data_IF_026780012138
#
_entry.id   IF_026780012138
#
_cell.length_a   1.000
_cell.length_b   1.000
_cell.length_c   1.000
_cell.angle_alpha   90.00
_cell.angle_beta   90.00
_cell.angle_gamma   90.00
#
_symmetry.space_group_name_H-M   'P 1'
#
loop_
_entity.id
_entity.type
_entity.pdbx_description
1 polymer ?
#
# COMPACT_ATOMS: atom_id res chain seq x y z
N UNK A 1 71.26 -7.41 44.91
CA UNK A 1 71.59 -8.59 45.37
C UNK A 1 70.84 -9.70 46.30
N UNK A 2 70.54 -10.65 46.12
CA UNK A 2 69.46 -11.69 46.31
C UNK A 2 68.95 -11.84 48.05
N UNK A 3 67.56 -12.38 48.26
CA UNK A 3 66.85 -12.60 48.94
C UNK A 3 65.90 -12.34 50.20
N UNK A 4 64.97 -12.75 50.19
CA UNK A 4 63.86 -13.81 51.14
C UNK A 4 64.32 -13.27 52.46
N UNK A 5 63.31 -13.04 53.33
CA UNK A 5 62.10 -14.47 53.63
C UNK A 5 61.22 -13.19 54.36
N UNK A 6 60.19 -13.71 55.38
CA UNK A 6 59.28 -14.81 55.25
C UNK A 6 57.57 -14.80 56.21
N UNK A 7 57.06 -15.20 56.19
CA UNK A 7 56.02 -15.00 56.72
C UNK A 7 55.48 -15.91 57.89
N UNK A 8 54.99 -16.02 58.98
CA UNK A 8 53.75 -16.26 59.85
C UNK A 8 53.40 -15.62 60.71
N UNK A 9 51.75 -16.11 60.85
CA UNK A 9 50.86 -16.70 62.09
C UNK A 9 50.40 -15.90 62.69
N UNK A 10 49.35 -15.63 63.27
CA UNK A 10 47.93 -16.03 62.90
C UNK A 10 46.54 -16.34 63.39
N UNK A 11 45.30 -16.72 63.23
CA UNK A 11 44.39 -17.15 64.18
C UNK A 11 43.38 -16.09 64.92
N UNK A 12 42.14 -16.35 65.50
CA UNK A 12 40.97 -17.04 65.16
C UNK A 12 39.99 -16.44 66.03
N UNK A 13 38.50 -15.96 65.70
CA UNK A 13 37.40 -15.62 66.11
C UNK A 13 36.58 -15.39 67.61
N UNK A 14 35.50 -14.46 67.87
CA UNK A 14 33.90 -15.07 66.79
C UNK A 14 33.63 -13.64 67.94
N UNK A 15 32.32 -13.31 67.24
CA UNK A 15 30.76 -12.35 67.37
C UNK A 15 30.38 -11.95 69.26
N UNK A 16 29.72 -11.27 68.85
CA UNK A 16 28.60 -10.55 68.66
C UNK A 16 27.78 -10.12 69.66
N UNK A 17 27.52 -8.70 69.67
CA UNK A 17 25.72 -8.06 70.40
C UNK A 17 26.17 -7.16 71.15
N UNK A 18 25.69 -6.51 71.70
CA UNK A 18 24.54 -5.73 70.97
C UNK A 18 24.35 -3.98 71.65
N UNK A 19 24.10 -2.67 71.13
CA UNK A 19 23.00 -1.82 71.42
C UNK A 19 24.02 -0.55 72.58
N UNK A 20 23.64 0.80 73.10
CA UNK A 20 22.78 0.99 72.09
C UNK A 20 23.00 2.74 72.22
N UNK A 21 22.34 4.07 71.67
CA UNK A 21 22.41 5.00 71.91
C UNK A 21 23.56 6.53 71.43
N UNK A 22 23.19 6.58 70.10
CA UNK A 22 23.38 8.04 69.31
C UNK A 22 22.44 8.73 68.11
N UNK A 23 22.15 9.54 68.20
CA UNK A 23 20.80 9.71 67.36
C UNK A 23 21.66 9.90 65.76
N UNK A 24 21.33 9.73 64.85
CA UNK A 24 21.35 10.34 63.89
C UNK A 24 20.34 10.42 62.66
N UNK A 25 19.80 11.90 62.62
CA UNK A 25 18.75 12.17 61.56
C UNK A 25 19.08 11.02 60.66
N UNK A 26 18.53 10.21 59.87
CA UNK A 26 18.50 9.85 58.82
C UNK A 26 17.52 10.47 57.84
N UNK A 27 17.60 11.65 56.93
CA UNK A 27 16.97 12.21 56.03
C UNK A 27 16.56 11.04 55.08
N UNK A 28 14.84 10.90 55.53
CA UNK A 28 14.16 10.10 54.35
C UNK A 28 14.25 11.08 53.28
N UNK A 29 15.32 10.66 52.37
CA UNK A 29 15.16 11.75 51.08
C UNK A 29 14.27 10.01 50.14
N UNK A 30 12.92 11.07 50.31
CA UNK A 30 12.21 10.06 49.21
C UNK A 30 12.56 10.17 47.90
N UNK A 31 13.79 9.03 47.60
CA UNK A 31 14.20 8.72 46.56
C UNK A 31 12.35 8.94 45.52
N UNK A 32 12.62 9.65 45.23
CA UNK A 32 11.05 9.83 44.06
C UNK A 32 11.56 8.87 43.32
N UNK A 33 11.03 7.43 42.94
CA UNK A 33 11.03 6.88 41.66
C UNK A 33 9.56 7.84 41.09
N UNK A 34 10.33 8.43 40.30
CA UNK A 34 9.83 8.92 38.35
C UNK A 34 9.57 7.54 38.28
N UNK A 35 8.59 6.93 38.59
CA UNK A 35 7.32 6.07 37.92
C UNK A 35 7.64 6.90 36.13
N UNK A 36 8.74 6.45 35.50
CA UNK A 36 8.74 6.97 34.04
C UNK A 36 7.48 6.67 33.91
N UNK A 37 6.52 7.72 34.00
CA UNK A 37 4.80 6.98 32.78
C UNK A 37 5.26 7.10 31.73
N UNK A 38 5.15 5.21 31.70
CA UNK A 38 4.87 4.75 30.66
C UNK A 38 3.40 4.61 30.32
N UNK A 39 2.98 5.49 31.03
CA UNK A 39 1.41 6.56 30.51
C UNK A 39 1.74 7.13 29.03
N UNK A 40 1.89 6.09 27.93
CA UNK A 40 0.92 6.46 26.53
C UNK A 40 1.44 7.28 26.16
N UNK A 41 2.86 8.07 25.43
CA UNK A 41 3.13 7.77 23.94
C UNK A 41 3.10 6.97 23.29
N UNK A 42 1.84 5.65 23.41
CA UNK A 42 1.62 5.02 22.58
C UNK A 42 1.62 5.63 21.26
N UNK A 43 2.56 5.36 20.46
CA UNK A 43 2.86 6.23 18.94
C UNK A 43 2.19 5.18 18.49
N UNK A 44 0.80 5.92 17.77
CA UNK A 44 0.06 4.83 16.24
C UNK A 44 1.31 4.60 15.57
N UNK A 45 1.36 3.34 15.22
CA UNK A 45 2.11 2.33 14.60
C UNK A 45 2.12 2.75 13.16
N UNK A 46 0.49 2.60 12.66
CA UNK A 46 0.68 3.19 10.81
C UNK A 46 1.13 4.35 10.95
N UNK A 47 0.96 5.99 12.13
CA UNK A 47 1.70 7.20 12.03
C UNK A 47 2.98 7.03 12.06
N UNK A 48 3.26 5.83 12.29
CA UNK A 48 5.43 5.87 12.84
C UNK A 48 5.61 5.19 11.33
N UNK A 49 4.79 4.44 10.91
CA UNK A 49 5.45 3.42 9.21
C UNK A 49 5.74 4.58 8.28
N UNK A 50 4.14 5.12 8.35
CA UNK A 50 3.99 6.68 7.05
C UNK A 50 4.97 7.80 7.86
N UNK A 51 5.64 8.13 8.69
CA UNK A 51 6.95 8.73 9.18
C UNK A 51 7.87 7.95 8.33
N UNK A 52 8.13 6.39 8.18
CA UNK A 52 9.33 6.08 7.73
C UNK A 52 10.44 5.75 9.10
N UNK A 53 9.71 6.14 10.37
CA UNK A 53 10.43 5.38 12.03
C UNK A 53 10.13 4.19 11.74
N UNK A 54 9.76 3.39 11.22
CA UNK A 54 9.78 1.59 11.44
C UNK A 54 10.04 1.46 10.28
N UNK A 55 11.93 0.86 10.36
CA UNK A 55 12.67 0.57 9.11
C UNK A 55 12.47 -0.77 8.29
N UNK A 56 11.40 -0.44 6.97
CA UNK A 56 11.11 -2.21 6.30
C UNK A 56 9.94 -2.14 6.04
N UNK A 57 9.10 -0.82 6.84
CA UNK A 57 7.81 -0.63 6.46
C UNK A 57 7.25 0.09 6.01
N UNK A 58 6.36 0.42 4.87
CA UNK A 58 5.52 1.24 4.55
C UNK A 58 3.74 1.42 4.36
N UNK A 59 3.18 2.60 5.05
CA UNK A 59 1.68 2.55 4.88
C UNK A 59 1.55 2.84 3.33
N UNK A 60 0.03 2.43 2.86
CA UNK A 60 -0.34 2.92 1.42
C UNK A 60 -2.10 2.97 1.86
N UNK A 61 -2.24 4.17 0.72
CA UNK A 61 -3.98 3.67 0.64
C UNK A 61 -4.16 3.67 -0.69
N UNK A 62 -4.67 2.38 -1.04
CA UNK A 62 -5.40 2.29 -2.55
C UNK A 62 -6.57 2.46 -2.92
N UNK A 63 -7.07 3.45 -3.80
CA UNK A 63 -8.70 3.73 -4.09
C UNK A 63 -8.72 3.32 -5.53
N UNK A 64 -9.82 2.83 -6.00
CA UNK A 64 -10.29 3.14 -7.48
C UNK A 64 -11.86 3.41 -7.29
N UNK A 65 -12.68 3.86 -8.19
CA UNK A 65 -13.70 4.21 -8.43
C UNK A 65 -14.36 4.06 -10.01
N UNK A 66 -15.32 3.29 -10.13
CA UNK A 66 -16.24 3.16 -10.98
C UNK A 66 -17.45 3.98 -11.27
N UNK A 67 -17.48 5.22 -12.12
CA UNK A 67 -19.05 6.32 -12.43
C UNK A 67 -19.86 5.15 -12.73
N UNK A 68 -20.00 4.20 -13.13
CA UNK A 68 -21.01 3.36 -14.33
C UNK A 68 -21.10 2.10 -14.13
N UNK A 69 -21.04 1.67 -13.21
CA UNK A 69 -21.13 -0.04 -12.59
C UNK A 69 -21.87 -0.60 -12.85
N UNK A 70 -22.49 -1.43 -13.87
CA UNK A 70 -23.58 -2.13 -14.42
C UNK A 70 -24.39 -3.23 -13.61
N UNK A 71 -24.79 -3.62 -13.88
CA UNK A 71 -25.83 -5.06 -13.72
C UNK A 71 -25.18 -6.37 -13.83
N UNK A 72 -23.83 -5.99 -14.36
CA UNK A 72 -23.14 -7.21 -14.72
C UNK A 72 -21.66 -6.48 -14.18
N UNK A 73 -21.27 -7.91 -13.64
CA UNK A 73 -19.61 -7.91 -12.50
C UNK A 73 -18.67 -6.97 -13.50
N UNK A 74 -18.20 -5.90 -13.06
CA UNK A 74 -17.06 -5.01 -13.35
C UNK A 74 -16.50 -4.76 -11.94
N UNK A 75 -14.89 -4.63 -12.52
CA UNK A 75 -13.73 -4.00 -11.47
C UNK A 75 -14.34 -2.90 -11.13
N UNK A 76 -13.84 -2.26 -9.84
CA UNK A 76 -13.88 -0.90 -9.51
C UNK A 76 -12.61 -0.55 -9.58
N UNK A 77 -12.45 0.33 -10.88
CA UNK A 77 -11.57 0.89 -11.74
C UNK A 77 -11.97 2.20 -12.56
N UNK A 78 -11.22 2.93 -13.40
CA UNK A 78 -11.79 4.16 -13.87
C UNK A 78 -12.33 3.63 -14.91
N UNK A 79 -11.33 2.69 -15.83
CA UNK A 79 -12.20 2.69 -17.36
C UNK A 79 -12.90 1.80 -17.58
N UNK A 80 -13.70 0.77 -16.04
CA UNK A 80 -14.89 0.51 -15.98
C UNK A 80 -14.37 -1.29 -16.89
N UNK A 81 -15.25 -1.77 -17.05
CA UNK A 81 -15.46 -3.56 -17.16
C UNK A 81 -14.42 -4.10 -16.28
N UNK A 82 -13.32 -5.44 -17.30
CA UNK A 82 -12.75 -5.87 -16.35
C UNK A 82 -11.25 -6.25 -16.99
N UNK A 83 -10.40 -6.10 -15.95
CA UNK A 83 -9.03 -5.72 -16.51
C UNK A 83 -8.60 -7.27 -16.87
N UNK A 84 -8.07 -7.56 -17.59
CA UNK A 84 -7.17 -8.71 -18.48
C UNK A 84 -5.78 -8.55 -17.77
N UNK A 85 -5.66 -9.55 -16.79
CA UNK A 85 -4.05 -9.45 -16.70
C UNK A 85 -3.03 -10.03 -17.33
N UNK A 86 -1.97 -9.53 -17.66
CA UNK A 86 -1.38 -10.23 -18.56
C UNK A 86 -0.42 -10.93 -18.14
N UNK A 87 -0.26 -12.12 -18.94
CA UNK A 87 0.61 -13.00 -18.63
C UNK A 87 2.36 -12.97 -18.73
N UNK A 88 2.89 -12.33 -19.69
CA UNK A 88 3.93 -11.60 -20.18
C UNK A 88 4.29 -10.20 -19.65
N UNK A 89 5.66 -9.63 -19.65
CA UNK A 89 5.12 -8.12 -19.35
C UNK A 89 5.67 -7.77 -20.63
N UNK A 90 5.17 -6.34 -20.79
CA UNK A 90 4.94 -5.81 -22.22
C UNK A 90 5.15 -4.49 -22.12
N UNK A 91 5.59 -3.52 -23.02
CA UNK A 91 5.39 -2.27 -23.12
C UNK A 91 4.38 -2.10 -22.69
N UNK A 92 3.82 -0.14 -22.44
CA UNK A 92 2.64 0.28 -21.81
C UNK A 92 2.71 1.67 -22.85
N UNK A 93 1.59 1.52 -23.74
CA UNK A 93 1.17 2.54 -24.55
C UNK A 93 0.65 3.57 -23.68
N UNK A 94 1.20 5.01 -24.16
CA UNK A 94 0.36 6.05 -23.06
C UNK A 94 0.00 6.93 -24.15
N UNK A 95 -1.26 7.29 -24.38
CA UNK A 95 -1.80 8.84 -24.93
C UNK A 95 -3.07 9.00 -24.52
N UNK A 96 -3.01 10.86 -24.41
CA UNK A 96 -4.53 11.33 -24.06
C UNK A 96 -5.47 11.67 -25.05
N UNK A 97 -6.75 11.72 -24.70
CA UNK A 97 -7.94 12.20 -25.16
C UNK A 97 -7.89 13.92 -25.39
N UNK A 98 -6.73 14.59 -25.23
CA UNK A 98 -6.65 15.94 -25.43
C UNK A 98 -5.42 16.18 -26.20
N UNK A 99 -4.99 16.89 -27.03
CA UNK A 99 -3.74 17.20 -27.43
C UNK A 99 -2.67 18.22 -26.53
N UNK A 100 -3.40 18.68 -25.86
CA UNK A 100 -2.12 19.88 -24.98
C UNK A 100 -1.59 19.04 -23.67
N UNK A 101 -2.40 17.66 -24.04
CA UNK A 101 -1.49 16.70 -22.65
C UNK A 101 -0.22 16.42 -22.97
N UNK A 102 0.20 16.95 -23.47
CA UNK A 102 1.86 17.02 -23.98
C UNK A 102 3.04 17.38 -23.72
N UNK A 103 3.97 16.82 -23.94
CA UNK A 103 4.98 17.81 -22.63
C UNK A 103 5.52 19.11 -23.27
N UNK A 104 5.01 19.67 -24.33
CA UNK A 104 4.97 21.24 -24.76
C UNK A 104 3.81 22.01 -24.24
N UNK A 105 2.98 21.12 -23.95
CA UNK A 105 1.60 21.68 -23.57
C UNK A 105 1.36 22.59 -22.29
N UNK A 106 0.07 23.14 -22.27
CA UNK A 106 -0.45 23.51 -20.90
C UNK A 106 -0.63 22.56 -19.79
N UNK A 107 -0.77 21.62 -19.98
CA UNK A 107 -1.83 20.61 -19.17
C UNK A 107 -0.74 19.51 -18.83
N UNK A 108 -0.73 17.76 -18.49
CA UNK A 108 -0.13 17.38 -18.49
C UNK A 108 0.73 17.12 -19.14
N UNK A 109 1.94 17.40 -19.20
CA UNK A 109 3.43 16.89 -19.80
C UNK A 109 4.16 15.55 -19.53
N UNK A 110 4.07 15.06 -18.18
CA UNK A 110 4.69 13.72 -18.17
C UNK A 110 3.71 12.89 -17.37
N UNK A 111 3.85 11.45 -17.24
CA UNK A 111 3.07 10.49 -16.15
C UNK A 111 4.00 9.71 -15.49
N UNK A 112 4.21 9.29 -14.66
CA UNK A 112 4.67 8.66 -13.89
C UNK A 112 3.85 7.25 -13.88
N UNK A 113 4.99 5.99 -14.13
CA UNK A 113 4.18 5.22 -13.84
C UNK A 113 4.43 4.07 -12.78
N UNK A 114 4.17 3.53 -11.27
CA UNK A 114 4.43 2.68 -10.84
C UNK A 114 3.99 1.15 -11.20
N UNK A 115 4.77 0.25 -11.22
CA UNK A 115 4.33 -1.23 -11.86
C UNK A 115 5.38 -2.56 -11.42
N UNK A 116 5.47 -3.09 -11.84
CA UNK A 116 6.07 -3.92 -11.91
C UNK A 116 6.24 -5.13 -12.95
N UNK A 117 7.51 -5.24 -13.02
CA UNK A 117 8.53 -5.82 -14.22
C UNK A 117 8.31 -7.33 -14.27
N UNK A 118 8.64 -8.53 -15.31
CA UNK A 118 8.23 -9.48 -15.90
C UNK A 118 8.85 -10.55 -14.11
N UNK A 119 9.22 -9.87 -13.05
CA UNK A 119 9.60 -10.88 -12.04
C UNK A 119 8.94 -10.39 -10.82
N UNK A 120 8.34 -9.58 -10.71
CA UNK A 120 7.03 -8.91 -10.16
C UNK A 120 8.23 -7.92 -9.31
N UNK A 121 9.27 -7.47 -9.43
CA UNK A 121 9.99 -6.56 -9.06
C UNK A 121 9.50 -5.25 -8.68
N UNK A 122 9.10 -4.41 -8.33
CA UNK A 122 8.57 -2.80 -8.44
C UNK A 122 9.76 -2.05 -9.43
N UNK A 123 8.88 -1.44 -9.97
CA UNK A 123 9.84 -0.61 -10.88
C UNK A 123 8.57 0.49 -11.18
N UNK A 124 9.62 1.67 -11.33
CA UNK A 124 8.63 3.03 -11.87
C UNK A 124 9.31 3.63 -12.65
N UNK A 125 9.11 4.47 -13.66
CA UNK A 125 9.21 5.29 -15.45
C UNK A 125 8.93 6.81 -15.23
N UNK A 126 9.09 7.82 -15.97
CA UNK A 126 8.59 8.62 -15.93
C UNK A 126 8.17 9.18 -17.46
N UNK A 127 6.94 8.74 -18.45
CA UNK A 127 6.90 9.06 -20.01
C UNK A 127 6.19 10.44 -20.16
N UNK A 128 6.98 11.09 -21.07
CA UNK A 128 6.59 12.20 -21.50
C UNK A 128 5.68 12.09 -22.74
N UNK A 129 4.47 12.60 -22.44
CA UNK A 129 3.06 12.51 -23.36
C UNK A 129 3.55 13.43 -24.66
N UNK A 130 2.57 12.90 -25.76
CA UNK A 130 2.25 13.25 -26.82
C UNK A 130 0.86 14.00 -27.66
N UNK A 131 0.23 14.11 -26.54
CA UNK A 131 -1.38 14.51 -26.88
C UNK A 131 -1.76 13.37 -26.86
N UNK A 132 -2.44 13.60 -28.22
CA UNK A 132 -3.09 12.29 -28.83
C UNK A 132 -2.63 10.86 -29.60
N UNK A 133 -0.78 11.17 -29.66
CA UNK A 133 -0.47 10.42 -30.34
C UNK A 133 0.53 9.31 -29.20
N UNK A 134 0.21 7.81 -29.31
CA UNK A 134 0.74 6.74 -28.46
C UNK A 134 2.52 7.16 -28.18
N UNK A 135 2.67 7.30 -27.11
CA UNK A 135 4.37 6.86 -26.73
C UNK A 135 3.91 5.84 -25.91
N UNK A 136 5.52 4.90 -26.19
CA UNK A 136 5.45 3.53 -25.05
C UNK A 136 6.64 4.08 -24.37
N UNK A 137 6.59 3.33 -22.66
CA UNK A 137 7.53 2.94 -21.95
C UNK A 137 8.38 2.41 -23.06
N UNK A 138 9.87 2.93 -21.94
CA UNK A 138 11.16 2.10 -22.35
C UNK A 138 11.45 0.65 -21.40
N UNK A 139 10.80 0.81 -20.30
CA UNK A 139 10.71 -0.61 -19.29
C UNK A 139 9.36 -1.39 -20.06
N UNK A 140 9.28 -2.83 -19.33
CA UNK A 140 7.65 -3.61 -19.87
C UNK A 140 7.83 -3.95 -18.29
N UNK A 141 6.27 -4.20 -18.32
CA UNK A 141 5.26 -4.26 -17.16
C UNK A 141 4.40 -5.22 -17.15
N UNK A 142 4.26 -6.01 -16.07
CA UNK A 142 3.34 -7.62 -15.95
C UNK A 142 2.25 -7.30 -15.33
N UNK A 143 2.47 -5.67 -14.41
CA UNK A 143 1.13 -5.32 -13.69
C UNK A 143 1.25 -3.53 -13.90
N UNK A 144 0.13 -2.85 -13.93
CA UNK A 144 0.82 -1.60 -13.45
C UNK A 144 0.23 -0.84 -12.02
N UNK A 145 0.17 -0.59 -11.17
CA UNK A 145 0.02 -0.48 -10.04
C UNK A 145 -0.41 1.19 -9.57
N UNK A 146 -0.11 1.91 -10.55
CA UNK A 146 -0.43 3.06 -10.43
C UNK A 146 0.11 3.85 -11.44
N UNK A 147 -0.67 4.91 -12.08
CA UNK A 147 -0.36 5.72 -13.16
C UNK A 147 -1.09 7.23 -12.43
N UNK A 148 0.23 7.95 -12.47
CA UNK A 148 0.17 9.47 -11.78
C UNK A 148 0.46 10.82 -12.85
N UNK A 149 -0.17 11.61 -13.05
CA UNK A 149 0.84 12.86 -13.89
C UNK A 149 2.00 13.49 -12.80
N UNK A 150 3.12 13.35 -13.30
CA UNK A 150 4.11 13.58 -13.02
C UNK A 150 4.14 15.64 -13.05
N UNK A 151 4.22 15.90 -14.30
CA UNK A 151 4.21 17.17 -14.51
C UNK A 151 3.47 17.75 -15.34
N UNK A 152 2.96 19.20 -15.11
CA UNK A 152 2.04 19.82 -15.89
C UNK A 152 3.02 21.37 -16.27
N UNK A 153 2.14 21.46 -17.42
CA UNK A 153 2.63 23.33 -18.45
C UNK A 153 2.27 24.14 -17.10
N UNK A 154 1.33 23.98 -16.44
CA UNK A 154 0.86 25.03 -15.80
C UNK A 154 0.25 24.86 -14.39
N UNK A 155 0.98 25.51 -13.41
CA UNK A 155 0.93 25.40 -11.82
C UNK A 155 -0.85 25.10 -11.65
N UNK A 156 -1.91 25.45 -11.93
CA UNK A 156 -3.36 25.32 -12.29
C UNK A 156 -3.77 23.91 -12.67
N UNK A 157 -3.10 23.28 -13.49
CA UNK A 157 -3.84 22.77 -14.64
C UNK A 157 -3.52 20.96 -14.18
N UNK A 158 -4.08 20.28 -14.79
CA UNK A 158 -3.99 18.53 -14.26
C UNK A 158 -4.01 17.81 -16.05
N UNK A 159 -4.21 16.98 -15.97
CA UNK A 159 -4.37 15.88 -17.31
C UNK A 159 -6.16 16.63 -17.62
N UNK A 160 -6.03 17.06 -19.05
CA UNK A 160 -7.52 17.86 -19.84
C UNK A 160 -8.12 16.48 -19.95
N UNK A 161 -7.28 15.57 -20.69
CA UNK A 161 -8.12 14.61 -21.98
C UNK A 161 -7.85 13.31 -20.83
N UNK A 162 -8.61 12.21 -21.33
CA UNK A 162 -8.71 10.97 -20.45
C UNK A 162 -7.26 10.22 -20.94
N UNK A 163 -6.01 9.92 -20.00
CA UNK A 163 -5.04 9.22 -20.13
C UNK A 163 -5.15 8.28 -20.44
N UNK A 164 -5.03 7.38 -21.14
CA UNK A 164 -5.05 5.64 -20.95
C UNK A 164 -3.76 4.70 -21.63
N UNK A 165 -3.30 4.16 -20.13
CA UNK A 165 -2.27 2.77 -20.75
C UNK A 165 -2.84 1.35 -21.26
N UNK A 166 -2.02 1.29 -22.43
CA UNK A 166 -2.78 -0.15 -23.37
C UNK A 166 -1.41 -0.81 -23.56
N UNK A 167 -1.28 -2.01 -22.80
CA UNK A 167 -0.78 -3.18 -23.38
C UNK A 167 -0.22 -3.27 -24.63
N UNK A 168 1.23 -2.80 -25.22
CA UNK A 168 1.64 -3.25 -26.52
C UNK A 168 1.11 -4.36 -27.51
N UNK A 169 1.45 -5.08 -26.95
CA UNK A 169 1.13 -6.34 -27.97
C UNK A 169 -0.41 -7.17 -27.51
N UNK A 170 -1.37 -7.00 -26.28
CA UNK A 170 -2.46 -7.59 -25.79
C UNK A 170 -3.38 -6.75 -26.34
N UNK A 171 -3.02 -5.19 -27.20
CA UNK A 171 -3.63 -4.50 -26.98
C UNK A 171 -4.85 -4.38 -25.35
N UNK A 172 -5.01 -4.70 -24.30
CA UNK A 172 -5.76 -4.38 -23.37
C UNK A 172 -5.53 -2.66 -22.72
N UNK A 173 -6.33 -2.21 -22.03
CA UNK A 173 -6.73 -1.42 -21.28
C UNK A 173 -5.62 -1.87 -19.64
N UNK A 174 -4.73 -1.23 -19.73
CA UNK A 174 -3.98 -1.79 -18.34
C UNK A 174 -4.31 -0.75 -17.29
N UNK A 175 -4.41 0.80 -17.47
CA UNK A 175 -4.60 1.58 -16.44
C UNK A 175 -5.19 2.98 -17.48
N UNK A 176 -6.10 3.73 -16.17
CA UNK A 176 -6.62 4.74 -16.62
C UNK A 176 -6.17 5.77 -15.56
N UNK A 177 -5.91 7.69 -16.49
CA UNK A 177 -6.13 8.79 -15.20
C UNK A 177 -7.47 9.45 -16.25
N UNK A 178 -8.52 9.29 -15.71
CA UNK A 178 -9.95 9.82 -15.70
C UNK A 178 -9.56 11.49 -16.04
N UNK A 179 -9.97 12.21 -16.99
CA UNK A 179 -9.83 13.46 -17.44
C UNK A 179 -9.90 14.65 -15.74
N UNK A 180 -9.05 15.71 -16.04
CA UNK A 180 -9.09 16.58 -14.43
C UNK A 180 -8.27 15.81 -13.42
N UNK A 181 -8.08 14.23 -13.52
CA UNK A 181 -8.20 13.60 -12.20
C UNK A 181 -6.66 13.76 -11.56
N UNK A 182 -5.92 13.51 -12.05
CA UNK A 182 -4.61 13.72 -11.84
C UNK A 182 -3.93 12.12 -11.93
N UNK A 183 -4.47 11.33 -11.24
CA UNK A 183 -3.58 10.06 -10.84
C UNK A 183 -5.02 9.07 -11.06
N UNK A 184 -5.03 7.95 -11.18
CA UNK A 184 -5.19 6.28 -11.75
C UNK A 184 -6.27 5.95 -10.53
N UNK A 185 -7.53 5.98 -10.87
CA UNK A 185 -8.54 5.70 -9.70
C UNK A 185 -8.61 4.01 -9.80
N UNK A 186 -8.20 3.03 -9.11
CA UNK A 186 -8.23 1.52 -9.64
C UNK A 186 -7.94 0.73 -8.15
N UNK A 187 -8.34 -0.16 -7.90
CA UNK A 187 -8.58 -0.75 -6.82
C UNK A 187 -7.37 -2.28 -7.24
N UNK A 188 -6.94 -2.51 -7.99
CA UNK A 188 -6.04 -3.08 -8.71
C UNK A 188 -4.70 -3.05 -8.01
N UNK A 189 -4.09 -3.75 -7.04
CA UNK A 189 -2.86 -3.78 -6.94
C UNK A 189 -2.45 -5.43 -6.52
N UNK A 190 -0.71 -5.40 -6.98
CA UNK A 190 0.06 -6.69 -7.12
C UNK A 190 1.02 -6.29 -5.78
N UNK A 191 1.09 -7.26 -5.29
CA UNK A 191 2.33 -7.41 -3.76
C UNK A 191 3.83 -7.64 -4.58
N UNK A 192 4.54 -6.71 -4.60
CA UNK A 192 5.68 -6.79 -5.14
C UNK A 192 6.66 -8.27 -4.43
N UNK A 193 7.51 -8.45 -5.56
CA UNK A 193 8.08 -9.18 -4.86
C UNK A 193 9.58 -9.25 -3.72
N UNK A 194 9.46 -9.99 -2.62
CA UNK A 194 10.31 -9.59 -1.45
C UNK A 194 9.48 -8.81 -0.58
N UNK A 195 8.04 -8.98 -1.09
CA UNK A 195 7.37 -7.91 0.28
C UNK A 195 5.89 -8.78 0.79
N UNK A 196 5.59 -8.11 1.67
CA UNK A 196 4.26 -9.02 2.52
C UNK A 196 3.25 -7.67 1.95
N UNK A 197 2.23 -7.71 2.02
CA UNK A 197 1.04 -6.67 2.51
C UNK A 197 0.16 -7.25 3.50
N UNK A 198 -0.21 -6.38 4.29
CA UNK A 198 -1.34 -6.49 5.10
C UNK A 198 -2.50 -5.24 4.81
N UNK A 199 -3.75 -5.26 4.50
CA UNK A 199 -5.00 -4.54 4.57
C UNK A 199 -5.60 -4.57 6.33
N UNK A 200 -5.53 -3.30 6.81
CA UNK A 200 -5.94 -2.80 7.77
C UNK A 200 -6.94 -1.61 7.61
N UNK A 201 -7.93 -1.37 6.86
CA UNK A 201 -9.08 -0.65 6.64
C UNK A 201 -9.52 -1.06 5.14
N UNK A 202 -10.58 -1.39 5.06
CA UNK A 202 -11.71 -0.70 3.66
C UNK A 202 -12.88 0.28 3.75
N UNK A 203 -13.15 1.03 3.13
CA UNK A 203 -14.64 1.74 3.09
C UNK A 203 -14.64 1.25 1.34
N UNK A 204 -16.04 1.44 1.62
CA UNK A 204 -16.98 1.54 0.26
C UNK A 204 -18.13 2.50 0.22
N UNK A 205 -18.29 3.80 -0.63
CA UNK A 205 -18.85 4.94 -1.18
C UNK A 205 -19.55 4.22 -2.56
N UNK A 206 -20.71 5.17 -2.75
CA UNK A 206 -21.86 4.71 -3.81
C UNK A 206 -22.72 6.07 -3.63
N UNK A 207 -23.38 5.94 -5.34
CA UNK A 207 -24.53 6.96 -5.47
C UNK A 207 -25.88 5.97 -5.04
N UNK A 208 -26.58 7.11 -4.04
CA UNK A 208 -28.02 7.05 -2.76
C UNK A 208 -28.74 6.09 -4.20
N UNK A 209 -29.90 5.07 -3.79
CA UNK A 209 -31.16 4.75 -4.38
C UNK A 209 -30.87 3.59 -5.15
N UNK A 210 -29.90 3.02 -4.93
CA UNK A 210 -29.68 1.80 -5.52
C UNK A 210 -29.14 1.02 -4.44
N UNK A 211 -28.95 -0.12 -4.48
CA UNK A 211 -28.18 -1.10 -4.01
C UNK A 211 -27.45 -2.33 -4.53
N UNK A 212 -25.79 -2.21 -4.33
CA UNK A 212 -24.72 -2.64 -4.53
C UNK A 212 -24.08 -4.07 -4.19
N UNK A 213 -23.90 -4.80 -4.84
CA UNK A 213 -22.68 -5.67 -4.20
C UNK A 213 -21.32 -5.49 -4.56
N UNK A 214 -20.21 -6.08 -3.71
CA UNK A 214 -19.37 -5.79 -3.67
C UNK A 214 -18.29 -6.87 -3.01
N UNK A 215 -17.35 -7.27 -3.93
CA UNK A 215 -16.78 -8.42 -3.50
C UNK A 215 -15.00 -8.11 -3.58
N UNK A 216 -14.40 -8.22 -2.91
CA UNK A 216 -12.59 -8.17 -2.71
C UNK A 216 -12.41 -9.42 -3.52
N UNK A 217 -11.38 -9.99 -4.07
CA UNK A 217 -10.64 -10.60 -4.64
C UNK A 217 -9.23 -10.88 -4.28
N UNK A 218 -8.48 -11.87 -4.65
CA UNK A 218 -7.14 -11.88 -4.94
C UNK A 218 -6.96 -13.40 -5.13
N UNK A 219 -5.58 -13.14 -5.95
CA UNK A 219 -5.20 -14.41 -6.30
C UNK A 219 -3.50 -14.35 -5.95
N UNK A 220 -3.17 -15.68 -5.31
CA UNK A 220 -1.56 -15.90 -4.86
C UNK A 220 -0.87 -16.34 -6.19
N UNK A 221 0.55 -16.56 -6.06
CA UNK A 221 1.13 -17.05 -7.41
C UNK A 221 0.49 -16.41 -8.90
N UNK A 222 0.78 -15.13 -8.82
CA UNK A 222 0.75 -14.65 -10.10
C UNK A 222 1.32 -14.56 -11.20
N UNK A 223 2.63 -15.46 -11.00
CA UNK A 223 3.48 -15.77 -11.90
C UNK A 223 3.71 -17.23 -12.19
N UNK A 224 2.69 -17.92 -11.81
CA UNK A 224 1.95 -19.50 -12.20
C UNK A 224 0.98 -18.94 -13.58
N UNK A 225 1.16 -18.99 -14.33
CA UNK A 225 0.72 -19.38 -15.72
C UNK A 225 0.69 -20.55 -16.24
N UNK A 226 0.99 -21.61 -15.40
CA UNK A 226 1.58 -23.12 -16.16
C UNK A 226 -0.14 -24.17 -15.57
N UNK A 227 -0.53 -24.76 -15.94
CA UNK A 227 -1.49 -25.50 -15.02
C UNK A 227 -0.78 -26.88 -14.25
N UNK A 228 -0.74 -27.03 -13.21
CA UNK A 228 -2.28 -26.64 -11.97
C UNK A 228 -1.66 -25.32 -11.60
N UNK A 229 -2.54 -23.80 -11.66
CA UNK A 229 -2.17 -22.80 -11.08
C UNK A 229 -3.17 -22.10 -9.85
N UNK A 230 -2.95 -21.13 -8.85
CA UNK A 230 -3.70 -21.04 -7.94
C UNK A 230 -5.27 -20.03 -8.34
N UNK A 231 -6.11 -20.85 -7.43
CA UNK A 231 -7.45 -20.11 -8.46
C UNK A 231 -7.80 -18.51 -7.58
N UNK A 232 -8.63 -18.40 -8.15
CA UNK A 232 -9.42 -17.11 -7.71
C UNK A 232 -9.96 -17.09 -6.39
N UNK A 233 -9.59 -16.35 -5.42
CA UNK A 233 -10.09 -16.33 -3.35
C UNK A 233 -10.97 -15.39 -3.73
N UNK A 234 -12.11 -15.12 -2.95
CA UNK A 234 -13.15 -14.21 -2.28
C UNK A 234 -12.57 -14.02 -0.78
N UNK A 235 -12.18 -12.58 -0.66
CA UNK A 235 -11.66 -12.25 0.77
C UNK A 235 -12.97 -12.29 2.09
N UNK A 236 -13.79 -11.17 0.96
CA UNK A 236 -15.15 -11.02 1.38
C UNK A 236 -16.23 -10.38 0.51
N UNK A 237 -17.49 -10.80 0.86
CA UNK A 237 -18.70 -10.36 0.08
C UNK A 237 -19.23 -10.00 1.07
N UNK A 238 -20.02 -8.29 0.24
CA UNK A 238 -21.04 -7.08 0.94
C UNK A 238 -21.75 -7.36 -0.06
N UNK A 239 -23.23 -7.58 0.45
CA UNK A 239 -24.70 -8.26 -0.89
C UNK A 239 -25.64 -7.08 0.22
N UNK A 240 -26.14 -6.34 -0.68
CA UNK A 240 -27.26 -5.83 -0.52
C UNK A 240 -26.73 -4.24 -0.28
N UNK A 241 -25.52 -3.81 -0.37
CA UNK A 241 -25.59 -2.47 0.19
C UNK A 241 -26.02 -1.41 -0.26
N UNK A 242 -27.02 -0.34 0.61
CA UNK A 242 -27.94 0.61 -0.12
C UNK A 242 -27.33 2.08 1.01
N UNK A 243 -26.00 1.85 1.49
CA UNK A 243 -26.08 3.21 2.70
C UNK A 243 -23.89 2.82 2.73
N UNK A 244 -23.56 3.91 2.85
CA UNK A 244 -21.80 3.78 2.43
C UNK A 244 -21.08 2.59 3.92
N UNK A 245 -19.93 2.31 3.43
CA UNK A 245 -19.75 0.78 4.39
C UNK A 245 -18.25 0.92 4.65
N UNK A 246 -18.17 1.17 5.82
CA UNK A 246 -16.24 0.99 6.45
C UNK A 246 -16.56 -0.16 7.23
N UNK A 247 -15.03 -0.90 7.34
CA UNK A 247 -14.59 -1.48 8.48
C UNK A 247 -12.81 -1.45 8.46
N UNK A 248 -12.24 -2.02 10.13
CA UNK A 248 -11.02 -2.19 9.67
C UNK A 248 -11.02 -3.32 10.48
N UNK A 249 -9.92 -4.09 9.85
CA UNK A 249 -9.42 -5.43 10.22
C UNK A 249 -7.76 -5.30 10.48
N UNK A 250 -7.71 -5.39 12.05
CA UNK A 250 -6.46 -5.40 12.76
C UNK A 250 -5.41 -7.21 12.37
N UNK A 251 -5.70 -7.57 12.03
CA UNK A 251 -5.66 -9.03 11.70
C UNK A 251 -5.95 -9.81 10.68
N UNK A 252 -5.08 -10.94 10.14
CA UNK A 252 -5.48 -11.91 9.36
C UNK A 252 -5.65 -12.00 7.50
N UNK A 253 -5.87 -10.49 7.30
CA UNK A 253 -5.69 -9.97 6.39
C UNK A 253 -4.58 -9.83 5.37
N UNK A 254 -3.33 -11.22 5.79
CA UNK A 254 -2.30 -10.81 5.40
C UNK A 254 -2.47 -11.29 3.99
N UNK A 255 -1.30 -10.88 3.16
CA UNK A 255 -0.84 -11.34 1.67
C UNK A 255 0.68 -11.82 1.21
N UNK A 256 1.08 -12.42 0.46
CA UNK A 256 2.72 -12.31 0.21
C UNK A 256 3.05 -12.20 -1.00
N UNK A 257 4.34 -11.85 -1.20
CA UNK A 257 4.78 -11.54 -2.69
C UNK A 257 3.72 -11.76 -3.84
N UNK A 258 3.61 -10.94 -4.84
CA UNK A 258 3.19 -11.92 -6.44
C UNK A 258 1.64 -12.18 -6.24
N UNK A 259 0.78 -11.47 -4.73
CA UNK A 259 -0.29 -11.93 -4.87
C UNK A 259 -1.31 -10.67 -5.51
N UNK A 260 -1.82 -11.06 -6.72
CA UNK A 260 -3.47 -9.59 -7.30
C UNK A 260 -4.48 -9.66 -6.20
N UNK A 261 -4.79 -8.17 -5.82
CA UNK A 261 -5.74 -7.76 -5.35
C UNK A 261 -6.71 -7.04 -5.73
N UNK A 262 -7.84 -6.89 -6.19
CA UNK A 262 -8.79 -6.61 -6.62
C UNK A 262 -10.36 -6.57 -5.96
N UNK A 263 -11.11 -5.36 -6.38
CA UNK A 263 -12.79 -5.28 -6.21
C UNK A 263 -13.59 -5.89 -7.37
N UNK A 264 -14.40 -6.00 -7.29
CA UNK A 264 -15.39 -6.12 -8.05
C UNK A 264 -16.72 -5.46 -7.83
N UNK A 265 -17.69 -4.66 -8.22
CA UNK A 265 -19.09 -4.20 -8.15
C UNK A 265 -19.92 -4.88 -9.04
N UNK A 266 -21.17 -4.88 -8.46
CA UNK A 266 -22.31 -5.00 -9.33
C UNK A 266 -23.62 -4.11 -8.54
N UNK A 267 -23.97 -3.33 -9.73
CA UNK A 267 -25.37 -3.09 -9.35
C UNK A 267 -27.00 -3.63 -9.19
N UNK A 268 -27.94 -3.30 -8.72
CA UNK A 268 -29.27 -4.09 -8.84
C UNK A 268 -30.02 -3.26 -10.03
N UNK A 269 -29.70 -2.33 -10.01
CA UNK A 269 -30.08 -1.81 -11.68
C UNK A 269 -29.66 -0.66 -12.31
N UNK A 270 -29.77 -0.49 -13.20
CA UNK A 270 -29.21 0.59 -14.15
C UNK A 270 -27.31 0.55 -14.65
N UNK A 271 -26.88 1.41 -13.49
CA UNK A 271 -25.42 1.81 -13.69
C UNK A 271 -25.32 2.49 -12.06
N UNK A 272 -24.22 2.40 -11.04
CA UNK A 272 -24.12 2.87 -9.78
C UNK A 272 -23.11 3.46 -10.00
N UNK A 273 -22.68 4.62 -9.72
CA UNK A 273 -21.13 5.26 -8.83
C UNK A 273 -21.08 4.75 -8.03
N UNK A 274 -19.82 3.74 -7.79
CA UNK A 274 -19.19 3.06 -6.89
C UNK A 274 -17.54 3.53 -6.41
N UNK A 275 -17.11 3.79 -5.12
CA UNK A 275 -16.11 4.00 -4.86
C UNK A 275 -15.21 2.99 -3.93
N UNK A 276 -14.48 2.58 -3.67
CA UNK A 276 -13.57 1.81 -3.16
C UNK A 276 -12.15 1.88 -3.02
N UNK A 277 -12.22 2.21 -1.47
CA UNK A 277 -10.76 2.56 -0.66
C UNK A 277 -10.60 1.71 -0.15
N UNK A 278 -8.92 0.88 0.44
CA UNK A 278 -8.58 -0.11 0.99
C UNK A 278 -7.33 0.44 2.00
N UNK A 279 -6.55 0.28 2.96
CA UNK A 279 -5.43 0.96 3.49
C UNK A 279 -4.62 -0.26 3.97
N UNK A 280 -3.37 -0.21 3.86
CA UNK A 280 -2.47 -1.03 3.88
C UNK A 280 -1.30 -1.06 4.53
N UNK A 281 -0.43 -1.72 4.79
CA UNK A 281 0.91 -1.74 5.57
C UNK A 281 1.53 -3.24 4.33
N UNK A 282 2.93 -2.58 4.12
CA UNK A 282 3.67 -3.26 2.93
C UNK A 282 4.65 -3.14 4.04
N UNK A 283 5.25 -4.34 4.01
CA UNK A 283 6.82 -4.69 4.42
C UNK A 283 7.43 -6.28 3.56
N UNK A 284 8.86 -5.65 4.03
CA UNK A 284 9.85 -7.03 3.08
C UNK A 284 9.64 -7.97 3.84
N UNK A 285 9.49 -9.16 3.62
CA UNK A 285 9.93 -10.48 4.00
C UNK A 285 11.11 -10.54 4.46
N UNK A 286 11.08 -11.14 5.94
CA UNK A 286 12.21 -11.08 6.34
C UNK A 286 12.74 -12.45 6.41
N UNK A 287 14.40 -12.16 6.44
CA UNK A 287 15.51 -13.65 6.08
C UNK A 287 15.30 -14.64 7.29
#
# INVERSE_FOLDING_TARGET
MKKKTSIKKGTFFLFLFLLSFSLLLVNAQVIGTSVIELTEKTRDFFIEATKGNIIGQETGNKFGQNLAVGTTVEDIQSQGGTLIFLQAAEFISLSSSDANDNINGANATSVKIDGLDENFTAITEIVNLAGTASVNTTQQFIRVNKLVVNEVGNYSQSNIGTITGISALSLTTQIEIPAGAGQSKTTHFTVPSGQNLIITAFRVTMDTGKEIDITFKFREDADDITAPMSPVKTLRDLKGLSTPFSGESKGNLKFGEKTDLWVTGVTSVGTSQIEVNYDFVQYTIGQ
#
